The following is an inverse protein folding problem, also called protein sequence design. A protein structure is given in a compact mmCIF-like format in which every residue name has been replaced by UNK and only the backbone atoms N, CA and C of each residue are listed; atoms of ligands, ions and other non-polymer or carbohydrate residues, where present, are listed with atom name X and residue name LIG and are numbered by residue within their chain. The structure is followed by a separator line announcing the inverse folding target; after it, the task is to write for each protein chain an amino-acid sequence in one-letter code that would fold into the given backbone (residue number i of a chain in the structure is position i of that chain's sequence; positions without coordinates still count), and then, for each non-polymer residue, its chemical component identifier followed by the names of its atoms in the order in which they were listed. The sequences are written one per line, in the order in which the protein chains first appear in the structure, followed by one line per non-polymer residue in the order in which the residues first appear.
data_IF_297794861563
#
_entry.id   IF_297794861563
#
_cell.length_a   1.000
_cell.length_b   1.000
_cell.length_c   1.000
_cell.angle_alpha   90.00
_cell.angle_beta   90.00
_cell.angle_gamma   90.00
#
_symmetry.space_group_name_H-M   'P 1'
#
loop_
_entity.id
_entity.type
_entity.pdbx_description
1 polymer ?
#
# COMPACT_ATOMS: atom_id res chain seq x y z
N UNK A 1 -2.78 -20.32 10.23
CA UNK A 1 -3.39 -19.06 9.34
C UNK A 1 -4.16 -19.91 8.37
N UNK A 2 -4.90 -19.09 7.85
CA UNK A 2 -5.76 -19.16 6.69
C UNK A 2 -5.61 -18.65 5.46
N UNK A 3 -5.75 -18.36 4.14
CA UNK A 3 -5.26 -17.54 2.93
C UNK A 3 -5.93 -16.22 3.09
N UNK A 4 -7.41 -16.10 3.74
CA UNK A 4 -7.87 -14.81 4.30
C UNK A 4 -7.03 -14.03 5.27
N UNK A 5 -6.73 -14.95 6.53
CA UNK A 5 -5.79 -14.14 7.38
C UNK A 5 -4.61 -13.75 7.26
N UNK A 6 -3.82 -14.57 6.17
CA UNK A 6 -2.70 -14.19 5.23
C UNK A 6 -3.07 -12.90 4.37
N UNK A 7 -3.90 -12.49 3.80
CA UNK A 7 -4.31 -11.45 3.23
C UNK A 7 -4.77 -10.08 3.69
N UNK A 8 -5.43 -10.08 5.26
CA UNK A 8 -5.27 -9.23 6.03
C UNK A 8 -3.96 -9.00 6.42
N UNK A 9 -3.33 -9.55 6.89
CA UNK A 9 -1.55 -9.25 7.33
C UNK A 9 -0.98 -8.38 6.18
N UNK A 10 -1.62 -8.83 5.12
CA UNK A 10 -0.46 -8.94 4.07
C UNK A 10 -1.27 -7.13 3.67
N UNK A 11 -2.27 -6.54 3.66
CA UNK A 11 -2.80 -5.32 3.58
C UNK A 11 -2.72 -4.41 4.35
N UNK A 12 -2.66 -5.03 6.10
CA UNK A 12 -2.10 -3.83 7.32
C UNK A 12 -0.57 -4.11 6.96
N UNK A 13 0.21 -4.55 6.50
CA UNK A 13 1.43 -4.15 5.95
C UNK A 13 1.81 -3.46 4.87
N UNK A 14 0.63 -3.56 4.03
CA UNK A 14 0.98 -2.42 3.06
C UNK A 14 0.80 -1.23 3.68
N UNK A 15 -0.16 -1.43 4.28
CA UNK A 15 -0.86 0.04 4.58
C UNK A 15 0.01 0.98 5.54
N UNK A 16 0.24 0.29 6.75
CA UNK A 16 1.86 0.83 7.73
C UNK A 16 2.88 0.85 6.58
N UNK A 17 3.59 0.25 5.74
CA UNK A 17 4.28 0.94 4.92
C UNK A 17 4.25 2.41 3.90
N UNK A 18 3.52 2.17 3.52
CA UNK A 18 2.66 3.45 2.63
C UNK A 18 2.55 4.20 3.72
N UNK A 19 2.02 4.35 4.49
CA UNK A 19 1.82 5.54 5.60
C UNK A 19 3.46 6.01 6.03
N UNK A 20 4.14 4.92 6.58
CA UNK A 20 5.29 4.80 7.20
C UNK A 20 6.67 5.67 5.72
N UNK A 21 6.50 5.92 4.82
CA UNK A 21 6.81 6.12 3.46
C UNK A 21 5.97 7.35 3.06
N UNK A 22 5.28 8.22 3.77
CA UNK A 22 4.56 9.46 3.97
C UNK A 22 5.35 10.10 5.18
N UNK A 23 5.90 9.56 5.66
CA UNK A 23 6.30 10.44 7.18
C UNK A 23 7.75 10.56 6.82
N UNK A 24 8.71 9.43 6.34
CA UNK A 24 9.70 9.61 5.74
C UNK A 24 9.86 8.69 4.67
N UNK A 25 10.92 9.51 3.77
CA UNK A 25 11.25 9.01 2.57
C UNK A 25 11.89 8.32 2.75
N UNK A 26 12.50 7.04 2.38
CA UNK A 26 13.57 6.25 2.66
C UNK A 26 15.28 7.04 2.12
N UNK A 27 16.14 6.92 2.68
CA UNK A 27 17.41 7.42 2.78
C UNK A 27 17.88 7.07 0.82
N UNK A 28 18.40 8.07 0.14
CA UNK A 28 18.48 7.77 -0.93
C UNK A 28 17.54 7.24 -2.34
N UNK A 29 16.14 7.45 -1.50
CA UNK A 29 15.23 7.20 -2.33
C UNK A 29 15.01 8.67 -3.23
N UNK A 30 14.58 9.10 -4.39
CA UNK A 30 13.91 10.46 -5.23
C UNK A 30 12.63 9.93 -5.05
N UNK A 31 11.62 11.41 -5.43
CA UNK A 31 10.80 11.59 -5.52
C UNK A 31 10.03 10.33 -6.61
N UNK A 32 10.90 9.96 -7.89
CA UNK A 32 10.51 9.00 -9.04
C UNK A 32 10.09 7.51 -8.16
N UNK A 33 11.01 7.35 -7.35
CA UNK A 33 10.83 6.16 -6.78
C UNK A 33 9.98 5.75 -5.53
N UNK A 34 9.44 6.81 -4.97
CA UNK A 34 8.35 6.82 -4.22
C UNK A 34 7.06 6.76 -5.03
N UNK A 35 7.13 7.33 -5.99
CA UNK A 35 5.79 7.13 -6.78
C UNK A 35 5.61 5.76 -7.21
N UNK A 36 7.14 4.91 -7.79
CA UNK A 36 6.88 3.68 -8.45
C UNK A 36 6.30 3.04 -7.71
N UNK A 37 6.94 3.00 -6.30
CA UNK A 37 6.44 2.07 -5.13
C UNK A 37 5.22 2.32 -4.67
N UNK A 38 4.22 3.65 -4.79
CA UNK A 38 3.29 3.74 -4.72
C UNK A 38 1.97 3.02 -5.95
N UNK A 39 3.15 3.07 -7.19
CA UNK A 39 2.12 2.20 -8.59
C UNK A 39 1.85 0.88 -8.47
N UNK A 40 3.62 0.41 -7.62
CA UNK A 40 3.85 -0.99 -7.49
C UNK A 40 2.81 -1.31 -6.38
N UNK A 41 2.34 -0.64 -5.33
CA UNK A 41 1.64 -1.48 -4.65
C UNK A 41 -0.16 -1.30 -4.87
N UNK A 42 -0.35 -0.41 -5.79
CA UNK A 42 -1.73 -0.44 -6.21
C UNK A 42 -1.84 -2.06 -6.93
N UNK A 43 -1.05 -2.63 -7.53
CA UNK A 43 -0.94 -3.65 -8.05
C UNK A 43 -0.88 -4.85 -7.21
N UNK A 44 0.15 -4.93 -6.17
CA UNK A 44 -0.13 -5.94 -5.41
C UNK A 44 -1.75 -5.91 -4.71
N UNK A 45 -2.10 -4.87 -3.84
CA UNK A 45 -3.54 -4.80 -3.57
C UNK A 45 -4.50 -5.09 -4.32
N UNK A 46 -4.25 -5.01 -6.05
CA UNK A 46 -6.03 -5.34 -6.54
C UNK A 46 -5.71 -7.18 -6.21
N UNK A 47 -4.58 -7.28 -6.30
CA UNK A 47 -4.66 -8.96 -5.86
C UNK A 47 -5.40 -9.89 -5.13
N UNK A 48 -5.19 -8.50 -4.02
CA UNK A 48 -6.03 -8.95 -2.20
C UNK A 48 -7.17 -8.56 -2.07
N UNK A 49 -7.96 -7.74 -3.30
CA UNK A 49 -9.26 -7.65 -3.21
C UNK A 49 -10.28 -7.99 -2.71
N UNK A 50 -11.12 -7.44 -1.91
CA UNK A 50 -12.19 -8.59 -1.24
C UNK A 50 -12.12 -9.20 0.21
N UNK A 51 -10.63 -8.65 0.52
CA UNK A 51 -10.89 -9.09 1.97
C UNK A 51 -10.75 -8.30 2.95
N UNK A 52 -10.79 -6.85 3.04
CA UNK A 52 -11.70 -5.89 3.68
C UNK A 52 -11.09 -4.93 3.32
N UNK A 53 -12.59 -4.68 2.98
CA UNK A 53 -12.87 -3.25 2.39
C UNK A 53 -12.52 -1.56 2.77
N UNK A 54 -12.59 -1.80 4.28
CA UNK A 54 -12.05 -0.92 5.09
C UNK A 54 -10.39 -0.17 5.15
N UNK A 55 -9.39 -1.26 4.85
CA UNK A 55 -7.80 -1.48 4.15
C UNK A 55 -7.63 -1.01 3.13
N UNK A 56 -8.68 -1.67 2.26
CA UNK A 56 -8.56 -1.19 0.93
C UNK A 56 -9.11 0.09 0.76
N UNK A 57 -10.43 0.74 0.89
CA UNK A 57 -10.80 1.92 0.88
C UNK A 57 -9.65 2.98 1.20
N UNK A 58 -8.86 2.70 2.51
CA UNK A 58 -7.37 3.59 3.09
C UNK A 58 -6.57 3.36 1.84
N UNK A 59 -6.22 2.18 1.49
CA UNK A 59 -5.43 2.25 0.78
C UNK A 59 -5.18 2.84 -0.88
N UNK A 60 -6.41 3.03 -1.30
CA UNK A 60 -7.01 2.99 -2.50
C UNK A 60 -6.75 4.45 -2.47
N UNK A 61 -7.32 5.71 -1.31
CA UNK A 61 -6.95 6.70 -0.95
C UNK A 61 -5.49 7.50 -0.83
N UNK A 62 -5.03 6.38 0.14
CA UNK A 62 -3.51 6.94 0.13
C UNK A 62 -2.28 6.93 -0.78
N UNK A 63 -2.97 5.94 -2.35
CA UNK A 63 -2.37 5.63 -3.13
C UNK A 63 -2.53 6.52 -4.26
N UNK A 64 -3.78 6.97 -4.51
CA UNK A 64 -4.48 7.91 -5.41
C UNK A 64 -3.48 9.37 -5.41
N UNK A 65 -3.66 9.85 -4.10
CA UNK A 65 -2.62 11.10 -3.64
C UNK A 65 -0.95 11.26 -3.90
N UNK A 66 -0.17 10.16 -4.07
CA UNK A 66 0.94 9.78 -5.11
C UNK A 66 0.81 9.87 -6.26
N UNK A 67 -0.01 8.93 -6.78
CA UNK A 67 0.06 8.61 -8.17
C UNK A 67 -0.47 10.20 -9.25
N UNK A 68 -1.63 10.50 -8.79
CA UNK A 68 -2.04 11.32 -9.37
C UNK A 68 -0.77 12.67 -9.67
#
# INVERSE_FOLDING_TARGET
MTPEQAKLVHLADKLYNLRDMERATPLGWDRRRVKEYFKWSKEVIAGLKGTNENLELILDDLINKHIA
#
